data_IF_260828230655
#
_entry.id   IF_260828230655
#
_cell.length_a   1.000
_cell.length_b   1.000
_cell.length_c   1.000
_cell.angle_alpha   90.00
_cell.angle_beta   90.00
_cell.angle_gamma   90.00
#
_symmetry.space_group_name_H-M   'P 1'
#
loop_
_entity.id
_entity.type
_entity.pdbx_description
1 polymer ?
#
# COMPACT_ATOMS: atom_id res chain seq x y z
N UNK A 1 -11.27 -20.47 16.42
CA UNK A 1 -11.65 -20.93 17.35
C UNK A 1 -11.11 -19.16 18.64
N UNK A 2 -10.25 -18.90 18.98
CA UNK A 2 -10.01 -18.01 19.90
C UNK A 2 -10.20 -16.65 19.05
N UNK A 3 -10.27 -16.57 17.84
CA UNK A 3 -10.52 -14.66 16.78
C UNK A 3 -11.92 -14.67 17.47
N UNK A 4 -13.00 -15.93 17.35
CA UNK A 4 -14.04 -15.66 17.86
C UNK A 4 -14.53 -15.42 19.00
N UNK A 5 -13.65 -16.00 20.07
CA UNK A 5 -14.05 -15.77 21.86
C UNK A 5 -13.38 -14.44 21.80
N UNK A 6 -12.36 -13.99 20.98
CA UNK A 6 -11.49 -12.58 21.07
C UNK A 6 -13.26 -11.27 21.20
N UNK A 7 -13.22 -12.01 19.69
CA UNK A 7 -14.80 -10.45 19.46
C UNK A 7 -15.76 -11.16 20.47
N UNK A 8 -15.98 -11.75 20.89
CA UNK A 8 -17.57 -11.69 21.79
C UNK A 8 -17.11 -11.11 23.24
N UNK A 9 -15.62 -11.30 23.84
CA UNK A 9 -15.18 -10.65 25.12
C UNK A 9 -14.88 -9.00 24.62
N UNK A 10 -14.32 -8.89 23.82
CA UNK A 10 -13.82 -7.63 23.46
C UNK A 10 -15.03 -6.09 24.08
N UNK A 11 -14.56 -5.39 25.07
CA UNK A 11 -15.40 -4.52 25.18
C UNK A 11 -15.03 -3.31 24.62
N UNK A 12 -13.27 -3.46 24.10
CA UNK A 12 -12.92 -1.67 23.43
C UNK A 12 -12.92 -1.73 21.73
N UNK A 13 -13.83 -2.80 21.54
CA UNK A 13 -13.89 -2.83 19.68
C UNK A 13 -12.24 -3.14 19.44
N UNK A 14 -11.53 -4.41 19.91
CA UNK A 14 -10.62 -4.40 19.51
C UNK A 14 -9.24 -3.38 19.69
N UNK A 15 -9.59 -2.45 20.40
CA UNK A 15 -8.53 -1.38 20.11
C UNK A 15 -7.57 -1.58 20.24
N UNK A 16 -7.25 -2.64 21.86
CA UNK A 16 -5.80 -2.74 22.98
C UNK A 16 -5.21 -3.86 21.99
N UNK A 17 -5.61 -4.94 20.96
CA UNK A 17 -5.75 -5.77 20.12
C UNK A 17 -4.57 -4.87 18.82
N UNK A 18 -5.36 -4.35 18.22
CA UNK A 18 -4.65 -2.73 17.07
C UNK A 18 -3.64 -2.94 17.65
N UNK A 19 -3.57 -1.75 18.98
CA UNK A 19 -2.19 -0.95 19.37
C UNK A 19 -0.94 -2.29 19.59
N UNK A 20 -1.62 -3.31 20.19
CA UNK A 20 -0.83 -4.50 20.09
C UNK A 20 0.02 -4.61 18.83
N UNK A 21 -0.28 -5.21 17.72
CA UNK A 21 -0.45 -5.41 16.32
C UNK A 21 0.18 -4.15 16.09
N UNK A 22 -0.27 -2.90 16.00
CA UNK A 22 0.68 -1.46 15.33
C UNK A 22 2.14 -1.80 15.77
N UNK A 23 2.11 -2.04 17.83
CA UNK A 23 3.56 -1.73 18.45
C UNK A 23 4.56 -3.31 17.80
N UNK A 24 4.09 -4.10 17.58
CA UNK A 24 4.76 -5.54 17.27
C UNK A 24 5.52 -5.47 15.33
N UNK A 25 4.36 -4.98 14.80
CA UNK A 25 4.94 -4.23 13.62
C UNK A 25 6.20 -3.42 13.21
N UNK A 26 5.99 -2.52 14.34
CA UNK A 26 6.73 -1.57 14.47
C UNK A 26 7.98 -1.43 15.44
N UNK A 27 7.97 -2.23 16.10
CA UNK A 27 9.64 -2.93 16.63
C UNK A 27 10.01 -3.62 16.55
N UNK A 28 9.57 -4.86 16.50
CA UNK A 28 9.26 -6.32 16.17
C UNK A 28 9.52 -7.31 15.11
N UNK A 29 8.83 -6.68 14.26
CA UNK A 29 8.53 -7.69 12.85
C UNK A 29 9.75 -8.39 12.31
N UNK A 30 10.60 -7.79 12.31
CA UNK A 30 12.05 -8.52 11.60
C UNK A 30 12.13 -9.32 12.45
N UNK A 31 12.39 -9.62 13.72
CA UNK A 31 12.31 -10.94 14.84
C UNK A 31 11.35 -11.92 15.19
N UNK A 32 10.31 -11.27 14.11
CA UNK A 32 9.47 -12.51 14.54
C UNK A 32 9.20 -13.92 13.31
N UNK A 33 9.20 -14.50 14.13
CA UNK A 33 9.10 -16.25 13.51
C UNK A 33 8.33 -16.13 12.65
N UNK A 34 8.31 -17.31 11.41
CA UNK A 34 7.45 -17.22 10.02
C UNK A 34 5.67 -17.14 9.98
N UNK A 35 5.83 -17.93 11.18
CA UNK A 35 4.31 -18.53 11.65
C UNK A 35 3.68 -17.79 12.36
N UNK A 36 4.52 -16.72 13.32
CA UNK A 36 3.68 -15.56 13.59
C UNK A 36 3.25 -14.68 12.54
N UNK A 37 4.35 -14.48 11.86
CA UNK A 37 3.79 -13.69 10.78
C UNK A 37 2.91 -14.27 9.89
N UNK A 38 2.56 -15.24 9.35
CA UNK A 38 1.50 -15.81 8.72
C UNK A 38 0.17 -15.77 9.43
N UNK A 39 0.29 -16.06 10.66
CA UNK A 39 -0.83 -16.02 12.09
C UNK A 39 -1.25 -14.38 12.02
N UNK A 40 -0.37 -13.53 11.79
CA UNK A 40 -0.89 -12.14 12.32
C UNK A 40 -1.51 -11.62 10.58
N UNK A 41 -0.89 -11.86 9.45
CA UNK A 41 -1.58 -11.77 8.48
C UNK A 41 -2.59 -12.11 8.20
N UNK A 42 -3.40 -13.26 8.70
CA UNK A 42 -4.54 -14.28 9.02
C UNK A 42 -5.30 -13.06 9.61
N UNK A 43 -4.64 -12.94 10.72
CA UNK A 43 -5.84 -11.94 12.02
C UNK A 43 -6.10 -10.73 11.51
N UNK A 44 -5.02 -10.07 10.27
CA UNK A 44 -5.43 -8.66 9.66
C UNK A 44 -6.81 -9.15 8.78
N UNK A 45 -6.34 -10.16 7.83
CA UNK A 45 -7.53 -10.36 7.33
C UNK A 45 -8.81 -10.74 7.85
N UNK A 46 -9.07 -11.25 9.03
CA UNK A 46 -10.52 -11.34 10.15
C UNK A 46 -10.88 -9.88 10.56
N UNK A 47 -9.75 -9.33 11.02
CA UNK A 47 -10.11 -7.93 11.39
C UNK A 47 -10.60 -6.54 10.18
N UNK A 48 -9.84 -7.09 9.02
CA UNK A 48 -10.73 -6.26 7.85
C UNK A 48 -11.88 -6.93 7.72
N UNK A 49 -12.11 -8.12 7.26
CA UNK A 49 -13.37 -8.43 7.43
C UNK A 49 -14.83 -8.38 8.16
N UNK A 50 -14.29 -8.91 9.41
CA UNK A 50 -14.85 -8.03 10.60
C UNK A 50 -15.37 -6.35 10.63
N UNK A 51 -15.00 -5.91 9.42
CA UNK A 51 -15.06 -4.50 9.89
C UNK A 51 -14.63 -3.29 11.20
N UNK A 52 -13.41 -3.98 11.48
CA UNK A 52 -13.18 -3.32 12.76
C UNK A 52 -12.73 -2.30 12.59
N UNK A 53 -13.06 -1.20 13.39
CA UNK A 53 -12.61 0.24 13.49
C UNK A 53 -11.11 0.68 13.43
N UNK A 54 -10.52 0.76 12.44
CA UNK A 54 -9.02 1.15 13.21
C UNK A 54 -7.91 -0.11 12.71
N UNK A 55 -8.61 -0.68 11.95
CA UNK A 55 -8.02 -1.98 10.84
C UNK A 55 -7.28 -1.21 9.57
N UNK A 56 -7.57 -0.41 9.01
CA UNK A 56 -6.86 0.61 8.16
C UNK A 56 -5.52 0.95 8.47
N UNK A 57 -5.54 1.37 9.58
CA UNK A 57 -4.09 1.83 9.94
C UNK A 57 -3.29 0.71 10.34
N UNK A 58 -3.58 -0.28 10.40
CA UNK A 58 -2.83 -1.85 10.66
C UNK A 58 -2.21 -2.31 9.35
N UNK A 59 -3.58 -2.53 7.98
CA UNK A 59 -3.51 -2.55 7.08
C UNK A 59 -1.63 -1.13 6.96
N UNK A 60 -1.81 -0.11 7.12
CA UNK A 60 -0.77 0.92 6.64
C UNK A 60 0.55 0.59 7.59
N UNK A 61 0.24 -0.12 8.61
CA UNK A 61 1.27 -0.51 9.64
C UNK A 61 2.16 -1.70 8.37
N UNK A 62 1.55 -2.46 8.32
CA UNK A 62 1.62 -3.72 7.43
C UNK A 62 2.34 -3.61 5.49
N UNK A 63 2.09 -2.41 5.27
CA UNK A 63 2.39 -2.05 4.29
C UNK A 63 4.01 -1.42 4.03
N UNK A 64 3.98 -0.31 5.57
CA UNK A 64 5.29 -0.18 6.00
C UNK A 64 6.09 -1.11 6.22
N UNK A 65 5.72 -2.72 6.78
CA UNK A 65 6.88 -3.02 6.57
C UNK A 65 7.51 -3.95 5.80
N UNK A 66 7.10 -3.70 4.29
CA UNK A 66 7.41 -4.09 2.84
C UNK A 66 8.47 -3.41 2.44
N UNK A 67 9.67 -3.69 2.08
CA UNK A 67 10.92 -3.04 1.69
C UNK A 67 10.99 -2.89 0.54
N UNK A 68 10.71 -1.46 -0.02
CA UNK A 68 10.65 -0.78 -1.09
C UNK A 68 12.06 -1.50 -1.89
N UNK A 69 12.53 -1.85 -2.90
CA UNK A 69 13.31 -2.39 -3.69
C UNK A 69 13.93 -3.80 -2.70
N UNK A 70 13.29 -4.67 -2.20
CA UNK A 70 13.67 -6.00 -1.49
C UNK A 70 12.66 -7.08 -1.89
N UNK A 71 13.70 -7.73 -3.05
CA UNK A 71 12.82 -8.78 -3.96
C UNK A 71 13.04 -10.46 -3.56
N UNK A 72 13.33 -10.14 -1.74
CA UNK A 72 13.35 -11.69 -1.48
C UNK A 72 11.56 -12.65 -0.91
N UNK A 73 11.88 -13.33 -1.23
CA UNK A 73 10.43 -14.36 -1.36
C UNK A 73 9.65 -14.14 -0.24
N UNK A 74 10.38 -13.77 1.44
CA UNK A 74 9.33 -13.14 2.22
C UNK A 74 8.92 -11.93 1.67
N UNK A 75 9.55 -11.08 1.26
CA UNK A 75 8.99 -9.34 0.83
C UNK A 75 7.83 -9.38 0.21
N UNK A 76 8.38 -10.42 -1.15
CA UNK A 76 7.23 -10.81 -2.05
C UNK A 76 5.75 -11.54 -1.45
N UNK A 77 6.24 -12.43 -0.75
CA UNK A 77 4.70 -12.82 0.20
C UNK A 77 3.86 -11.68 0.95
N UNK A 78 5.04 -11.20 1.66
CA UNK A 78 4.15 -9.94 2.45
C UNK A 78 3.01 -9.51 1.47
N UNK A 79 3.67 -9.27 0.51
CA UNK A 79 3.78 -7.71 -0.33
C UNK A 79 2.17 -8.16 -1.19
N UNK A 80 1.95 -9.89 -1.82
CA UNK A 80 0.83 -10.10 -2.17
C UNK A 80 -0.16 -11.14 -1.41
N UNK A 81 0.40 -11.01 -0.11
CA UNK A 81 -0.69 -11.11 1.21
C UNK A 81 -1.32 -9.89 1.26
N UNK A 82 -1.22 -9.12 1.56
CA UNK A 82 -1.40 -7.46 1.95
C UNK A 82 -1.93 -7.11 0.95
N UNK A 83 -1.40 -7.06 -0.52
CA UNK A 83 -2.54 -6.85 -2.01
C UNK A 83 -3.97 -7.65 -1.78
N UNK A 84 -3.75 -9.02 -1.48
CA UNK A 84 -5.25 -9.79 -1.71
C UNK A 84 -6.03 -9.19 -1.00
N UNK A 85 -5.34 -9.14 0.89
CA UNK A 85 -6.20 -8.21 1.94
C UNK A 85 -7.07 -7.02 1.26
N UNK A 86 -6.27 -6.12 0.63
CA UNK A 86 -7.02 -5.02 0.33
C UNK A 86 -7.47 -4.71 -1.05
N UNK A 87 -7.28 -6.14 -2.42
CA UNK A 87 -8.21 -6.18 -3.65
C UNK A 87 -9.51 -6.88 -2.57
N UNK A 88 -9.73 -7.72 -1.76
CA UNK A 88 -10.95 -8.17 -1.30
C UNK A 88 -11.47 -7.26 -0.52
N UNK A 89 -11.01 -5.62 -0.29
CA UNK A 89 -11.41 -5.02 0.68
C UNK A 89 -11.93 -3.58 -0.25
N UNK A 90 -11.49 -3.58 -1.62
CA UNK A 90 -11.60 -2.43 -2.40
C UNK A 90 -13.28 -2.12 -2.97
N UNK A 91 -14.34 -3.00 -2.96
CA UNK A 91 -15.64 -2.55 -2.48
C UNK A 91 -16.19 -2.25 -1.62
N UNK A 92 -15.58 -2.67 -0.77
CA UNK A 92 -16.22 -2.30 1.10
C UNK A 92 -15.80 -0.80 2.01
N UNK A 93 -15.27 0.33 1.01
CA UNK A 93 -14.98 1.12 1.43
C UNK A 93 -13.89 1.43 3.18
N UNK A 94 -12.40 1.12 2.49
CA UNK A 94 -11.22 1.55 2.66
C UNK A 94 -10.97 3.15 2.21
N UNK A 95 -12.28 4.20 2.78
CA UNK A 95 -12.20 5.23 2.05
C UNK A 95 -10.45 6.12 2.48
N UNK A 96 -9.55 6.10 3.11
CA UNK A 96 -8.87 6.74 3.65
C UNK A 96 -6.90 6.71 3.87
N UNK A 97 -6.78 4.91 3.01
CA UNK A 97 -5.77 4.06 2.74
C UNK A 97 -5.50 4.06 1.66
N UNK A 98 -6.40 4.09 0.60
CA UNK A 98 -6.40 3.89 -0.58
C UNK A 98 -4.82 4.34 -1.48
N UNK A 99 -4.78 5.98 -1.30
CA UNK A 99 -3.76 6.56 -1.82
C UNK A 99 -2.09 6.08 -1.79
N UNK A 100 -2.27 5.78 -0.05
CA UNK A 100 -0.83 4.83 0.55
C UNK A 100 -0.53 4.03 -0.34
N UNK A 101 -1.54 2.81 -0.48
CA UNK A 101 -1.65 1.72 -0.80
C UNK A 101 -0.76 2.00 -2.17
N UNK A 102 -1.37 2.59 -3.22
CA UNK A 102 -1.38 3.03 -4.94
C UNK A 102 0.28 3.12 -4.49
N UNK A 103 0.54 4.33 -3.87
CA UNK A 103 2.32 4.71 -3.89
C UNK A 103 2.95 3.15 -3.77
N UNK A 104 2.69 2.77 -2.92
CA UNK A 104 3.61 1.63 -2.19
C UNK A 104 3.47 0.21 -3.29
N UNK A 105 2.39 0.02 -4.28
CA UNK A 105 2.27 -1.15 -4.79
C UNK A 105 2.80 -0.12 -6.35
N UNK A 106 2.85 0.90 -6.70
CA UNK A 106 3.59 0.84 -8.31
C UNK A 106 4.97 1.53 -7.86
N UNK A 107 5.58 1.35 -6.25
CA UNK A 107 6.86 1.82 -6.08
C UNK A 107 7.35 0.26 -6.26
N UNK A 108 6.51 -0.88 -6.22
CA UNK A 108 6.92 -2.35 -6.21
C UNK A 108 6.86 -2.52 -7.78
N UNK A 109 6.04 -2.45 -8.77
CA UNK A 109 5.87 -2.69 -9.67
C UNK A 109 6.73 -2.06 -10.69
N UNK A 110 7.79 -1.26 -10.17
CA UNK A 110 8.70 -0.58 -11.32
C UNK A 110 9.54 -1.59 -10.70
N UNK A 111 10.23 -2.55 -9.53
CA UNK A 111 11.36 -3.41 -9.72
C UNK A 111 10.70 -4.58 -10.02
N UNK A 112 9.58 -4.85 -10.40
CA UNK A 112 8.61 -6.06 -10.81
C UNK A 112 9.50 -6.11 -12.52
N UNK A 113 9.55 -4.72 -13.30
CA UNK A 113 9.78 -4.30 -14.58
C UNK A 113 10.96 -4.12 -14.80
N UNK A 114 11.80 -4.10 -13.37
CA UNK A 114 12.91 -3.88 -13.41
C UNK A 114 14.06 -5.11 -13.08
N UNK A 115 13.14 -5.94 -12.63
CA UNK A 115 13.83 -7.42 -11.77
C UNK A 115 13.52 -8.45 -13.04
N UNK A 116 12.36 -8.38 -13.73
CA UNK A 116 11.88 -9.57 -14.30
C UNK A 116 12.80 -9.40 -15.75
N UNK A 117 13.77 -9.79 -15.41
CA UNK A 117 14.41 -10.78 -16.87
C UNK A 117 13.53 -12.17 -16.94
N UNK A 118 12.72 -12.82 -16.50
CA UNK A 118 12.04 -14.07 -16.51
C UNK A 118 11.12 -13.85 -15.20
N UNK A 119 9.70 -13.71 -16.08
CA UNK A 119 8.67 -14.06 -15.44
C UNK A 119 7.81 -12.89 -14.96
N UNK A 120 6.81 -12.68 -15.29
CA UNK A 120 5.59 -12.11 -14.08
C UNK A 120 5.34 -12.48 -13.81
N UNK A 121 5.44 -12.58 -12.50
CA UNK A 121 4.56 -13.66 -11.26
C UNK A 121 3.43 -13.17 -11.11
N UNK A 122 2.22 -13.98 -10.71
CA UNK A 122 0.82 -14.32 -9.96
C UNK A 122 0.45 -12.40 -9.62
N UNK A 123 1.49 -12.36 -8.07
CA UNK A 123 1.28 -11.16 -7.64
C UNK A 123 1.63 -9.65 -8.22
N UNK A 124 1.98 -9.81 -9.80
CA UNK A 124 2.50 -8.62 -10.54
C UNK A 124 1.35 -7.90 -11.38
N UNK A 125 0.07 -9.47 -11.77
CA UNK A 125 -1.15 -9.33 -12.36
C UNK A 125 -1.76 -8.35 -11.38
N UNK A 126 -1.78 -9.22 -10.51
CA UNK A 126 -2.99 -8.63 -9.64
C UNK A 126 -2.80 -7.63 -8.72
N UNK A 127 -1.80 -7.03 -8.31
CA UNK A 127 -1.16 -5.59 -8.36
C UNK A 127 -1.44 -4.28 -9.36
N UNK A 128 -1.22 -5.18 -10.22
CA UNK A 128 -1.35 -3.97 -11.97
C UNK A 128 -2.80 -3.62 -11.77
N UNK A 129 -3.93 -4.79 -11.88
CA UNK A 129 -5.04 -4.63 -11.95
C UNK A 129 -5.71 -3.70 -10.75
N UNK A 130 -5.17 -4.02 -9.10
CA UNK A 130 -5.34 -3.27 -8.41
C UNK A 130 -5.63 -1.74 -8.52
N UNK A 131 -3.87 -1.33 -9.30
CA UNK A 131 -4.02 -0.56 -9.69
C UNK A 131 -4.26 0.58 -10.43
N UNK A 132 -4.89 -0.05 -11.31
CA UNK A 132 -5.36 0.30 -12.79
C UNK A 132 -6.48 0.69 -12.49
N UNK A 133 -7.57 -0.77 -11.50
CA UNK A 133 -8.69 0.11 -11.04
C UNK A 133 -9.01 0.86 -9.69
N UNK A 134 -8.25 1.12 -9.43
CA UNK A 134 -8.23 2.51 -8.01
C UNK A 134 -7.53 3.79 -8.84
N UNK A 135 -6.99 4.00 -10.13
CA UNK A 135 -6.60 5.03 -11.27
C UNK A 135 -7.79 5.22 -11.90
N UNK A 136 -8.47 3.99 -12.28
CA UNK A 136 -9.97 4.80 -13.30
C UNK A 136 -11.08 4.88 -12.60
N UNK A 137 -11.29 3.85 -11.53
CA UNK A 137 -12.81 4.36 -10.77
C UNK A 137 -12.76 5.34 -9.16
N UNK A 138 -11.34 5.67 -8.93
CA UNK A 138 -11.15 6.87 -8.03
C UNK A 138 -10.21 7.53 -8.02
N UNK A 139 -9.81 7.77 -8.96
CA UNK A 139 -8.13 8.87 -9.43
C UNK A 139 -8.51 9.83 -8.45
N UNK A 140 -9.71 10.52 -8.50
CA UNK A 140 -9.45 11.85 -6.84
C UNK A 140 -8.82 11.26 -5.58
N UNK A 141 -8.74 10.32 -5.16
CA UNK A 141 -8.01 9.80 -3.71
C UNK A 141 -6.77 9.54 -4.43
N UNK A 142 -6.63 8.80 -5.12
CA UNK A 142 -4.86 8.68 -6.38
C UNK A 142 -4.42 10.30 -6.04
N UNK A 143 -4.90 11.20 -6.60
CA UNK A 143 -4.79 12.65 -6.46
C UNK A 143 -4.19 12.94 -5.52
N UNK A 144 -4.92 12.71 -4.44
CA UNK A 144 -3.87 13.42 -2.86
C UNK A 144 -2.52 12.86 -2.58
N UNK A 145 -1.91 11.92 -3.60
CA UNK A 145 -0.61 11.75 -3.70
C UNK A 145 0.39 12.89 -3.76
N UNK A 146 -0.56 13.87 -5.20
CA UNK A 146 0.04 14.94 -5.61
C UNK A 146 1.14 14.74 -6.57
N UNK A 147 2.01 15.35 -6.82
CA UNK A 147 3.02 15.52 -8.14
C UNK A 147 3.85 14.18 -8.11
N UNK A 148 4.33 13.76 -7.20
CA UNK A 148 5.22 12.44 -7.23
C UNK A 148 4.41 10.93 -7.15
N UNK A 149 2.90 11.38 -7.79
CA UNK A 149 1.82 9.98 -8.07
C UNK A 149 2.60 10.63 -9.81
N UNK A 150 2.87 11.55 -10.53
CA UNK A 150 3.34 11.44 -11.96
C UNK A 150 4.77 10.77 -11.66
N UNK A 151 5.67 10.87 -10.75
CA UNK A 151 7.31 10.07 -10.70
C UNK A 151 6.51 8.85 -10.73
N UNK A 152 5.43 8.36 -9.62
CA UNK A 152 5.23 6.75 -9.97
C UNK A 152 4.85 6.31 -10.88
N UNK A 153 4.00 7.00 -11.92
CA UNK A 153 3.56 6.21 -13.25
C UNK A 153 4.23 6.73 -14.38
N UNK A 154 5.30 7.41 -14.14
CA UNK A 154 6.45 7.54 -15.09
C UNK A 154 7.19 6.66 -15.14
N UNK A 155 7.28 5.91 -14.00
CA UNK A 155 8.33 4.20 -13.75
C UNK A 155 7.69 3.15 -14.09
N UNK A 156 6.55 2.80 -14.62
CA UNK A 156 5.70 2.33 -14.89
C UNK A 156 4.44 2.40 -16.66
N UNK A 157 5.70 3.42 -17.09
CA UNK A 157 5.02 4.07 -17.86
C UNK A 157 5.05 2.95 -19.61
N UNK A 158 5.56 2.35 -19.64
CA UNK A 158 6.38 1.45 -20.67
C UNK A 158 5.19 0.00 -20.80
N UNK A 159 4.24 0.40 -19.46
CA UNK A 159 3.48 -1.36 -19.73
C UNK A 159 2.27 -0.70 -20.20
N UNK A 160 2.16 -1.36 -21.30
CA UNK A 160 0.75 -0.68 -22.21
C UNK A 160 -0.55 -0.32 -21.64
N UNK A 161 -1.04 -1.15 -20.43
CA UNK A 161 -1.86 -0.06 -19.35
C UNK A 161 -2.35 1.07 -19.06
N UNK A 162 -0.64 1.10 -18.02
CA UNK A 162 -0.33 2.76 -17.99
C UNK A 162 -0.09 3.28 -19.05
N UNK A 163 0.25 3.05 -19.95
CA UNK A 163 1.04 3.94 -21.53
C UNK A 163 -0.95 4.16 -22.11
N UNK A 164 -1.94 3.32 -21.49
CA UNK A 164 -3.20 4.02 -22.04
C UNK A 164 -3.61 4.90 -21.49
N UNK A 165 -3.41 4.60 -19.85
CA UNK A 165 -3.86 5.89 -18.92
C UNK A 165 -3.09 6.74 -19.31
N UNK A 166 -1.97 6.78 -19.43
CA UNK A 166 -0.98 8.55 -19.92
C UNK A 166 -1.70 8.96 -21.02
N UNK A 167 -2.30 8.06 -22.43
CA UNK A 167 -3.08 8.98 -23.02
C UNK A 167 -4.14 9.36 -22.83
N UNK A 168 -4.75 8.59 -21.76
CA UNK A 168 -6.65 9.66 -20.91
C UNK A 168 -5.84 10.70 -20.47
N UNK A 169 -4.93 10.67 -19.24
CA UNK A 169 -3.86 11.82 -18.80
C UNK A 169 -3.56 12.71 -19.60
N UNK A 170 -3.26 12.95 -20.37
CA UNK A 170 -2.39 14.18 -21.48
C UNK A 170 -3.79 14.55 -22.08
N UNK A 171 -4.85 13.19 -22.79
CA UNK A 171 -5.25 13.71 -24.11
C UNK A 171 -7.14 13.98 -23.68
N UNK A 172 -7.20 13.47 -22.46
CA UNK A 172 -8.49 13.40 -22.07
C UNK A 172 -8.63 13.13 -20.59
N UNK A 173 -8.58 13.88 -19.58
CA UNK A 173 -8.46 14.00 -18.52
C UNK A 173 -9.52 13.54 -17.55
N UNK A 174 -10.80 13.94 -18.20
CA UNK A 174 -11.96 14.06 -18.06
C UNK A 174 -12.59 12.26 -17.54
N UNK A 175 -12.00 11.73 -18.20
CA UNK A 175 -12.58 10.61 -18.24
C UNK A 175 -11.53 9.96 -16.65
N UNK A 176 -10.78 10.35 -16.05
CA UNK A 176 -10.62 9.32 -14.72
C UNK A 176 -11.78 10.78 -13.94
N UNK A 177 -11.34 12.03 -13.85
CA UNK A 177 -12.43 12.67 -13.08
C UNK A 177 -13.10 13.93 -13.52
N UNK A 178 -14.19 14.15 -13.86
CA UNK A 178 -14.55 15.48 -14.23
C UNK A 178 -13.95 16.51 -13.13
N UNK A 179 -12.87 16.88 -12.08
CA UNK A 179 -12.39 17.56 -11.67
C UNK A 179 -11.01 17.53 -11.90
N UNK A 180 -10.58 16.96 -12.64
CA UNK A 180 -9.32 16.91 -13.31
C UNK A 180 -8.73 17.26 -14.58
N UNK A 181 -8.36 18.66 -14.46
CA UNK A 181 -7.98 19.30 -15.68
C UNK A 181 -7.08 19.14 -16.69
N UNK A 182 -6.25 18.32 -15.97
CA UNK A 182 -4.53 17.63 -16.27
C UNK A 182 -3.77 17.78 -16.14
N UNK A 183 -2.43 17.11 -15.98
CA UNK A 183 -1.13 16.77 -15.52
C UNK A 183 -0.74 17.83 -14.54
N UNK A 184 -0.47 19.35 -15.00
CA UNK A 184 -0.71 20.73 -14.39
C UNK A 184 -0.60 20.71 -13.08
N UNK A 185 -2.22 20.40 -13.21
CA UNK A 185 -2.94 20.83 -11.83
C UNK A 185 -2.34 19.34 -10.51
N UNK A 186 -1.85 18.16 -11.20
CA UNK A 186 -1.41 17.42 -10.36
C UNK A 186 0.49 17.69 -9.58
N UNK A 187 0.97 18.30 -10.74
CA UNK A 187 2.28 18.55 -10.65
C UNK A 187 2.51 19.85 -9.97
N UNK A 188 1.40 20.60 -9.94
CA UNK A 188 1.31 21.74 -8.87
C UNK A 188 0.92 21.60 -7.67
N UNK A 189 -0.04 19.95 -7.01
CA UNK A 189 0.07 19.54 -5.77
C UNK A 189 1.03 19.58 -5.06
N UNK A 190 1.08 19.59 -4.16
CA UNK A 190 2.75 18.98 -3.08
C UNK A 190 2.38 17.50 -2.39
N UNK A 191 3.09 16.66 -2.69
CA UNK A 191 2.79 15.59 -1.99
C UNK A 191 3.00 16.10 -1.02
N UNK A 192 2.42 15.09 0.37
CA UNK A 192 2.03 15.20 1.60
C UNK A 192 3.77 13.87 2.12
N UNK A 193 4.38 14.28 3.50
CA UNK A 193 5.09 13.53 3.61
C UNK A 193 4.68 12.20 4.40
N UNK A 194 3.33 12.33 4.76
CA UNK A 194 2.91 11.29 4.66
C UNK A 194 3.65 9.40 3.62
N UNK A 195 3.12 9.88 2.31
CA UNK A 195 3.69 8.85 1.44
C UNK A 195 4.57 8.52 1.64
N UNK A 196 5.76 10.03 1.41
CA UNK A 196 7.20 9.60 1.53
C UNK A 196 7.76 9.12 2.49
N UNK A 197 7.10 9.04 3.34
CA UNK A 197 7.72 8.62 5.00
C UNK A 197 6.93 6.83 5.00
N UNK A 198 6.16 6.55 4.36
CA UNK A 198 5.31 4.80 4.37
C UNK A 198 6.32 4.19 3.24
N UNK A 199 7.49 4.73 2.29
CA UNK A 199 8.09 4.08 1.69
C UNK A 199 9.45 3.59 2.16
N UNK A 200 10.19 4.07 3.81
CA UNK A 200 10.56 3.58 4.87
C UNK A 200 10.09 2.69 5.66
N UNK A 201 11.16 1.45 5.40
CA UNK A 201 10.64 0.69 7.00
C UNK A 201 11.13 0.95 7.85
N UNK A 202 10.29 0.96 9.59
CA UNK A 202 10.73 1.90 10.62
C UNK A 202 12.18 1.92 10.72
N UNK A 203 12.68 0.79 10.57
CA UNK A 203 14.11 -0.05 10.97
C UNK A 203 15.16 1.49 9.89
N UNK A 204 14.62 1.69 8.81
CA UNK A 204 15.09 2.90 7.83
C UNK A 204 14.99 3.65 8.28
N UNK A 205 13.68 4.51 8.43
CA UNK A 205 13.39 5.31 9.08
C UNK A 205 14.51 5.92 10.48
N UNK A 206 14.12 5.46 11.03
CA UNK A 206 15.20 5.17 12.34
C UNK A 206 16.49 5.56 12.36
N UNK A 207 17.23 4.67 11.51
CA UNK A 207 18.63 4.78 11.02
C UNK A 207 18.84 6.04 10.33
N UNK A 208 18.00 6.60 9.23
CA UNK A 208 18.31 8.15 8.63
C UNK A 208 17.77 9.47 9.93
N UNK A 209 16.83 9.07 10.50
CA UNK A 209 16.89 10.07 11.86
C UNK A 209 18.18 10.58 12.36
N UNK A 210 18.32 8.95 12.99
CA UNK A 210 19.68 8.59 13.34
C UNK A 210 20.92 9.74 13.37
N UNK A 211 20.99 9.44 11.94
CA UNK A 211 22.12 9.79 10.97
C UNK A 211 22.00 11.96 10.74
N UNK A 212 20.98 12.45 10.61
CA UNK A 212 20.32 13.34 10.54
C UNK A 212 20.29 14.55 11.52
N UNK A 213 20.47 13.71 12.89
CA UNK A 213 20.14 14.55 14.00
C UNK A 213 21.05 14.29 15.03
N UNK A 214 22.22 13.17 14.70
CA UNK A 214 23.20 12.36 15.89
C UNK A 214 24.26 12.70 15.37
N UNK A 215 24.04 12.42 14.59
CA UNK A 215 26.29 12.42 13.32
C UNK A 215 26.70 14.00 13.03
#
# INVERSE_FOLDING_TARGET
QCYRDLALVSRDGMNIVLNKINHILMEKYLKLQDTCRTQLVWLLRELVKSGVLGADGVCMTFMKQIAGGDVTAKNIWLAENVLEILTEQSGSGLGSGMGLGMEFWVSLLRKWVSGSGLGMGLGFGLGMEFCMSLLRERFMDCFMIGRDLVRLLQNVARIPEFEQLWKDILHNPQVLSSQFTGVLQLLQSRTSRKFLACRLTPDMETKLLFMTSRV
#
